data_IF_858295382952
#
_entry.id   IF_858295382952
#
_cell.length_a   1.000
_cell.length_b   1.000
_cell.length_c   1.000
_cell.angle_alpha   90.00
_cell.angle_beta   90.00
_cell.angle_gamma   90.00
#
_symmetry.space_group_name_H-M   'P 1'
#
loop_
_entity.id
_entity.type
_entity.pdbx_description
1 polymer ?
#
# COMPACT_ATOMS: atom_id res chain seq x y z
N UNK A 1 -22.58 10.64 -17.79
CA UNK A 1 -21.42 10.03 -16.47
C UNK A 1 -20.34 10.73 -16.75
N UNK A 2 -19.94 12.18 -16.42
CA UNK A 2 -18.84 13.32 -16.72
C UNK A 2 -18.09 12.93 -16.02
N UNK A 3 -16.84 12.79 -16.14
CA UNK A 3 -15.40 12.15 -15.19
C UNK A 3 -14.21 12.87 -14.95
N UNK A 4 -14.48 14.42 -15.72
CA UNK A 4 -13.66 15.19 -15.75
C UNK A 4 -13.83 16.69 -15.06
N UNK A 5 -12.61 17.55 -14.49
CA UNK A 5 -13.38 18.56 -14.29
C UNK A 5 -12.00 19.69 -14.84
N UNK A 6 -12.48 20.48 -15.30
CA UNK A 6 -11.29 21.45 -15.64
C UNK A 6 -10.39 22.47 -15.33
N UNK A 7 -9.36 22.21 -14.47
CA UNK A 7 -8.22 23.19 -14.17
C UNK A 7 -7.10 22.15 -14.44
N UNK A 8 -6.24 23.12 -15.42
CA UNK A 8 -4.18 22.25 -15.50
C UNK A 8 -4.00 22.30 -14.71
N UNK A 9 -4.32 22.81 -13.61
CA UNK A 9 -3.36 22.98 -12.23
C UNK A 9 -3.68 21.29 -11.53
N UNK A 10 -5.06 21.14 -11.60
CA UNK A 10 -4.98 19.78 -11.33
C UNK A 10 -4.85 18.67 -11.64
N UNK A 11 -4.72 18.74 -13.73
CA UNK A 11 -3.68 17.47 -14.26
C UNK A 11 -2.65 16.98 -13.35
N UNK A 12 -2.08 18.46 -13.80
CA UNK A 12 -0.80 17.92 -13.28
C UNK A 12 -0.52 17.69 -12.21
N UNK A 13 -1.03 17.54 -10.70
CA UNK A 13 -1.07 17.44 -9.21
C UNK A 13 -1.83 15.74 -9.92
N UNK A 14 -2.15 15.68 -10.88
CA UNK A 14 -2.67 13.66 -10.52
C UNK A 14 -1.66 13.09 -10.97
N UNK A 15 -0.90 13.72 -12.38
CA UNK A 15 0.04 13.00 -13.02
C UNK A 15 1.16 12.78 -12.27
N UNK A 16 1.59 13.82 -11.26
CA UNK A 16 2.69 13.80 -10.43
C UNK A 16 1.95 12.57 -9.42
N UNK A 17 1.21 12.45 -8.54
CA UNK A 17 0.21 11.79 -7.63
C UNK A 17 1.08 10.63 -7.92
N UNK A 18 0.05 10.56 -9.49
CA UNK A 18 -0.30 8.75 -9.73
C UNK A 18 1.10 8.27 -10.16
N UNK A 19 2.46 9.07 -10.71
CA UNK A 19 3.89 8.72 -10.94
C UNK A 19 4.27 8.34 -9.38
N UNK A 20 4.28 9.65 -8.93
CA UNK A 20 4.90 9.19 -7.09
C UNK A 20 4.31 8.15 -6.41
N UNK A 21 3.06 7.77 -6.33
CA UNK A 21 2.70 6.36 -5.83
C UNK A 21 3.12 5.14 -7.03
N UNK A 22 3.26 5.41 -8.59
CA UNK A 22 4.35 4.43 -8.91
C UNK A 22 5.65 4.35 -8.58
N UNK A 23 6.80 5.30 -8.39
CA UNK A 23 7.41 5.35 -7.62
C UNK A 23 7.80 4.64 -6.13
N UNK A 24 6.83 5.18 -5.59
CA UNK A 24 7.08 4.69 -4.20
C UNK A 24 6.56 2.98 -4.02
N UNK A 25 5.68 2.95 -4.68
CA UNK A 25 5.25 1.29 -5.09
C UNK A 25 6.73 0.71 -5.15
N UNK A 26 7.04 0.75 -6.42
CA UNK A 26 8.36 0.62 -6.86
C UNK A 26 9.51 0.15 -6.30
N UNK A 27 9.63 1.57 -4.84
CA UNK A 27 11.07 1.58 -4.06
C UNK A 27 10.23 0.63 -3.15
N UNK A 28 9.28 0.52 -2.57
CA UNK A 28 8.87 -0.54 -1.63
C UNK A 28 8.89 -2.33 -1.91
N UNK A 29 8.76 -2.09 -3.24
CA UNK A 29 8.57 -3.71 -3.69
C UNK A 29 10.11 -3.92 -3.96
N UNK A 30 10.78 -3.13 -4.47
CA UNK A 30 12.46 -3.13 -4.35
C UNK A 30 13.11 -3.69 -2.98
N UNK A 31 12.70 -3.01 -1.84
CA UNK A 31 13.59 -2.99 -0.75
C UNK A 31 12.52 -4.07 0.09
N UNK A 32 11.42 -4.49 -0.36
CA UNK A 32 10.74 -5.77 0.34
C UNK A 32 11.41 -7.24 -0.06
N UNK A 33 12.57 -7.01 -1.74
CA UNK A 33 13.18 -7.90 -2.18
C UNK A 33 14.37 -8.40 -2.25
N UNK A 34 14.96 -7.23 -1.51
CA UNK A 34 15.82 -6.77 -0.54
C UNK A 34 15.93 -7.85 0.57
N UNK A 35 14.80 -6.91 1.58
CA UNK A 35 14.73 -7.87 2.74
C UNK A 35 14.34 -9.76 2.36
N UNK A 36 14.02 -9.88 1.35
CA UNK A 36 13.58 -11.20 1.42
C UNK A 36 15.22 -11.83 1.06
N UNK A 37 15.59 -11.04 -0.63
CA UNK A 37 16.79 -12.02 -0.86
C UNK A 37 18.20 -12.41 0.25
N UNK A 38 18.21 -10.93 1.53
CA UNK A 38 18.99 -10.95 2.74
C UNK A 38 19.01 -11.95 3.37
N UNK A 39 17.66 -12.48 3.79
CA UNK A 39 17.08 -13.66 4.88
C UNK A 39 17.11 -14.88 4.21
N UNK A 40 17.13 -14.96 3.06
CA UNK A 40 17.27 -16.26 1.82
C UNK A 40 18.40 -16.20 1.70
N UNK A 41 19.99 -15.76 2.28
CA UNK A 41 20.83 -15.82 1.96
C UNK A 41 21.48 -16.64 3.40
N UNK A 42 21.21 -16.82 4.38
CA UNK A 42 20.89 -17.59 5.57
C UNK A 42 20.44 -19.17 5.35
N UNK A 43 19.86 -19.13 4.02
CA UNK A 43 20.09 -20.89 4.13
C UNK A 43 20.78 -21.77 3.25
N UNK A 44 21.77 -21.00 2.68
CA UNK A 44 23.62 -21.54 2.66
C UNK A 44 23.99 -21.91 3.80
N UNK A 45 24.15 -21.62 4.76
CA UNK A 45 24.43 -21.91 6.37
C UNK A 45 23.73 -23.48 6.36
N UNK A 46 22.24 -23.04 6.88
CA UNK A 46 21.22 -24.12 7.08
C UNK A 46 21.34 -25.30 5.85
N UNK A 47 21.54 -24.99 4.81
CA UNK A 47 21.82 -26.66 4.03
C UNK A 47 23.46 -27.40 4.03
N UNK A 48 24.33 -26.37 4.98
CA UNK A 48 25.23 -26.84 5.02
C UNK A 48 25.46 -27.70 6.12
N UNK A 49 24.61 -27.44 7.62
CA UNK A 49 24.57 -28.22 8.17
C UNK A 49 23.33 -29.61 8.13
N UNK A 50 22.42 -29.26 7.16
CA UNK A 50 21.54 -30.41 6.87
C UNK A 50 22.67 -31.30 6.12
N UNK A 51 23.93 -31.01 5.27
CA UNK A 51 24.59 -32.06 4.54
C UNK A 51 25.39 -32.66 5.02
N UNK A 52 25.95 -31.53 6.06
CA UNK A 52 27.20 -31.89 7.40
C UNK A 52 26.34 -33.21 8.07
N UNK A 53 25.01 -33.15 8.77
CA UNK A 53 24.32 -34.08 9.00
C UNK A 53 23.88 -35.37 8.79
N UNK A 54 23.85 -35.47 7.01
CA UNK A 54 24.06 -36.23 6.68
C UNK A 54 25.15 -37.43 5.99
N UNK A 55 26.27 -36.32 5.90
CA UNK A 55 27.33 -37.28 5.69
C UNK A 55 27.81 -37.48 7.03
N UNK A 56 27.26 -37.40 8.24
CA UNK A 56 28.17 -37.74 9.35
C UNK A 56 26.90 -39.43 9.86
N UNK A 57 25.78 -39.27 9.68
CA UNK A 57 24.73 -40.23 9.63
C UNK A 57 25.36 -41.59 8.49
N UNK A 58 25.65 -41.44 7.71
CA UNK A 58 26.08 -41.96 6.03
C UNK A 58 27.46 -43.02 6.83
N UNK A 59 28.16 -42.13 7.11
CA UNK A 59 29.95 -42.47 7.60
C UNK A 59 29.51 -42.98 8.80
N UNK A 60 29.08 -43.10 9.62
CA UNK A 60 28.55 -43.80 11.09
C UNK A 60 27.92 -44.83 10.90
N UNK A 61 26.65 -44.92 9.98
CA UNK A 61 25.70 -46.03 9.62
C UNK A 61 26.62 -46.90 8.81
N UNK A 62 27.46 -46.76 7.91
CA UNK A 62 28.48 -47.52 7.04
C UNK A 62 29.73 -48.48 7.88
N UNK A 63 29.83 -47.40 8.96
CA UNK A 63 30.89 -47.89 9.63
C UNK A 63 30.32 -49.29 10.44
N UNK A 64 28.94 -48.52 11.07
CA UNK A 64 28.31 -49.32 11.61
C UNK A 64 28.48 -50.67 10.60
N UNK A 65 28.06 -51.15 9.54
CA UNK A 65 27.92 -51.91 8.91
C UNK A 65 28.97 -52.80 8.66
N UNK A 66 30.10 -52.43 8.46
CA UNK A 66 31.25 -52.93 8.04
C UNK A 66 31.98 -53.66 9.63
N UNK A 67 31.46 -52.80 10.74
CA UNK A 67 31.71 -53.33 11.98
C UNK A 67 31.05 -54.24 12.43
N UNK A 68 29.86 -54.49 12.10
CA UNK A 68 29.28 -55.52 12.24
C UNK A 68 29.13 -57.21 11.77
N UNK A 69 30.61 -57.23 10.44
CA UNK A 69 31.22 -58.46 9.99
C UNK A 69 32.19 -58.69 10.88
N UNK A 70 32.40 -58.11 12.47
CA UNK A 70 33.27 -58.75 13.33
C UNK A 70 32.97 -59.83 14.36
N UNK A 71 33.50 -61.32 14.16
CA UNK A 71 32.76 -62.18 15.19
C UNK A 71 32.86 -61.63 16.86
N UNK A 72 31.88 -62.34 17.57
CA UNK A 72 31.73 -62.01 19.21
C UNK A 72 31.42 -60.80 19.33
N UNK A 73 31.64 -59.89 18.60
CA UNK A 73 31.61 -58.36 19.03
C UNK A 73 30.59 -57.31 18.31
N UNK A 74 30.47 -57.68 16.76
CA UNK A 74 30.52 -56.82 15.84
C UNK A 74 28.92 -56.51 15.80
N UNK A 75 27.40 -57.08 16.47
CA UNK A 75 26.18 -56.88 16.42
C UNK A 75 26.38 -55.84 17.53
N UNK A 76 27.01 -55.64 18.26
CA UNK A 76 27.22 -54.70 19.59
C UNK A 76 27.84 -53.40 18.83
N UNK A 77 28.69 -53.55 18.48
CA UNK A 77 29.37 -52.20 17.43
C UNK A 77 28.39 -51.65 16.73
N UNK A 78 28.01 -52.48 15.71
CA UNK A 78 26.54 -51.96 14.83
C UNK A 78 25.60 -51.13 15.33
N UNK A 79 24.84 -51.76 16.77
CA UNK A 79 24.14 -50.99 17.21
C UNK A 79 24.57 -49.92 17.88
N UNK A 80 25.93 -49.41 18.85
CA UNK A 80 26.76 -48.62 18.97
C UNK A 80 26.23 -47.43 17.48
N UNK A 81 27.19 -47.45 16.75
CA UNK A 81 27.61 -46.73 15.93
C UNK A 81 26.01 -46.14 14.98
N UNK A 82 25.06 -47.25 15.08
CA UNK A 82 24.21 -46.87 14.33
C UNK A 82 23.19 -46.15 15.43
N UNK A 83 23.49 -45.93 16.68
CA UNK A 83 22.71 -44.91 17.47
C UNK A 83 23.11 -43.89 17.76
N UNK A 84 24.67 -43.88 17.41
CA UNK A 84 25.83 -42.66 17.45
C UNK A 84 24.82 -42.12 15.95
N UNK A 85 25.04 -42.86 14.97
CA UNK A 85 24.26 -42.05 13.89
C UNK A 85 23.42 -41.13 14.09
N UNK A 86 22.28 -41.72 14.57
CA UNK A 86 21.21 -40.91 15.28
C UNK A 86 20.87 -39.53 15.41
N UNK A 87 22.35 -38.77 16.25
CA UNK A 87 22.90 -37.54 16.07
C UNK A 87 23.00 -36.74 14.79
N UNK A 88 23.74 -38.22 13.72
CA UNK A 88 23.58 -37.26 12.45
C UNK A 88 22.29 -36.69 11.65
N UNK A 89 21.04 -37.81 12.14
CA UNK A 89 19.88 -37.34 11.46
C UNK A 89 18.98 -36.41 12.60
N UNK A 90 19.53 -36.09 13.66
CA UNK A 90 19.35 -34.75 14.66
C UNK A 90 19.27 -33.70 13.75
N UNK A 91 20.77 -33.77 13.50
CA UNK A 91 21.13 -32.38 13.08
C UNK A 91 21.01 -32.20 11.56
N UNK A 92 20.71 -33.01 10.95
CA UNK A 92 20.51 -33.00 9.58
C UNK A 92 18.71 -32.44 9.14
N UNK A 93 17.87 -32.71 10.26
CA UNK A 93 16.29 -32.59 10.25
C UNK A 93 16.27 -31.05 11.37
N UNK A 94 17.47 -30.77 11.93
CA UNK A 94 17.32 -29.44 12.68
C UNK A 94 17.86 -28.19 11.85
N UNK A 95 18.58 -28.97 10.22
CA UNK A 95 19.21 -27.52 9.63
C UNK A 95 17.93 -27.53 8.37
N UNK A 96 17.28 -28.82 8.35
CA UNK A 96 15.90 -28.56 7.42
C UNK A 96 14.83 -27.53 7.96
N UNK A 97 14.56 -27.62 9.25
CA UNK A 97 13.84 -27.14 9.99
C UNK A 97 14.22 -25.43 10.14
N UNK A 98 15.22 -25.32 9.91
CA UNK A 98 15.93 -24.09 10.10
C UNK A 98 15.74 -23.41 8.63
N UNK A 99 16.21 -24.14 7.60
CA UNK A 99 15.98 -23.47 6.03
C UNK A 99 14.53 -23.28 5.69
N UNK A 100 13.65 -24.26 6.08
CA UNK A 100 12.34 -23.58 6.16
C UNK A 100 11.63 -22.60 6.60
N UNK A 101 12.32 -22.55 7.98
CA UNK A 101 11.69 -21.24 8.75
C UNK A 101 12.45 -20.10 8.27
N UNK A 102 13.13 -19.72 7.95
CA UNK A 102 14.22 -19.04 6.79
C UNK A 102 13.19 -18.13 6.03
N UNK A 103 12.77 -19.58 4.91
CA UNK A 103 11.96 -19.18 4.14
C UNK A 103 10.82 -18.27 4.18
N UNK A 104 10.27 -19.08 5.21
CA UNK A 104 8.84 -18.74 5.90
C UNK A 104 9.44 -16.82 6.04
N UNK A 105 10.39 -16.95 7.38
CA UNK A 105 10.98 -15.35 7.42
C UNK A 105 11.23 -14.48 5.97
N UNK A 106 11.98 -14.96 4.98
CA UNK A 106 12.44 -14.22 4.23
C UNK A 106 10.82 -13.92 3.32
N UNK A 107 9.67 -14.38 3.34
CA UNK A 107 8.54 -14.03 2.58
C UNK A 107 7.57 -13.21 3.66
N UNK A 108 7.57 -13.64 4.94
CA UNK A 108 6.70 -12.72 5.66
C UNK A 108 7.40 -11.01 5.51
N UNK A 109 8.83 -11.25 6.00
CA UNK A 109 9.36 -9.86 6.39
C UNK A 109 9.59 -9.21 5.00
N UNK A 110 9.85 -9.45 3.66
CA UNK A 110 9.69 -8.98 2.41
C UNK A 110 8.43 -8.85 2.48
N UNK A 111 7.46 -9.35 2.29
CA UNK A 111 6.41 -8.87 2.23
C UNK A 111 5.73 -7.81 3.21
N UNK A 112 6.08 -7.90 4.52
CA UNK A 112 5.43 -6.76 5.61
C UNK A 112 6.36 -5.49 5.46
N UNK A 113 7.79 -5.69 4.99
CA UNK A 113 8.11 -4.40 4.48
C UNK A 113 7.58 -3.46 3.08
N UNK A 114 7.54 -4.26 2.35
CA UNK A 114 6.51 -3.33 1.24
C UNK A 114 5.49 -3.33 1.32
N UNK A 115 4.33 -3.96 2.18
CA UNK A 115 2.90 -3.92 2.12
C UNK A 115 2.71 -3.08 2.94
N UNK A 116 3.45 -2.73 4.46
CA UNK A 116 3.30 -1.47 5.26
C UNK A 116 3.16 -0.35 5.05
N UNK A 117 4.11 0.50 4.32
CA UNK A 117 4.47 1.31 3.63
C UNK A 117 3.24 1.71 2.41
N UNK A 118 3.06 0.62 1.51
CA UNK A 118 2.46 0.95 0.55
C UNK A 118 0.90 0.87 1.05
N UNK A 119 0.41 0.21 1.96
CA UNK A 119 -1.04 0.65 2.63
C UNK A 119 -1.25 1.71 3.23
N UNK A 120 -0.59 2.51 3.74
CA UNK A 120 -0.50 3.49 4.67
C UNK A 120 -0.50 4.76 3.19
N UNK A 121 0.27 4.49 2.06
CA UNK A 121 -0.12 5.43 0.88
C UNK A 121 -1.13 5.24 0.57
N UNK A 122 -1.40 4.32 0.00
CA UNK A 122 -3.38 3.82 -0.45
C UNK A 122 -3.91 4.31 0.35
N UNK A 123 -4.24 3.89 1.53
CA UNK A 123 -5.06 4.69 2.29
C UNK A 123 -5.24 5.70 2.60
N UNK A 124 -4.32 6.83 3.17
CA UNK A 124 -3.94 8.24 2.59
C UNK A 124 -5.03 8.49 0.85
N UNK A 125 -4.27 7.79 0.44
CA UNK A 125 -4.92 8.41 -1.03
C UNK A 125 -6.54 8.03 -1.28
N UNK A 126 -6.69 6.99 -0.55
CA UNK A 126 -8.59 6.88 -0.75
C UNK A 126 -9.18 7.17 0.19
N UNK A 127 -8.88 7.65 1.47
CA UNK A 127 -8.93 8.80 1.93
C UNK A 127 -9.41 10.37 1.16
N UNK A 128 -8.70 10.60 0.78
CA UNK A 128 -8.38 12.18 -0.17
C UNK A 128 -9.64 11.78 -0.85
N UNK A 129 -9.21 10.94 -1.93
CA UNK A 129 -10.22 10.53 -3.05
C UNK A 129 -11.66 10.09 -2.77
N UNK A 130 -11.95 9.43 -1.65
CA UNK A 130 -13.51 9.46 -1.33
C UNK A 130 -13.78 10.34 -0.96
N UNK A 131 -12.95 11.17 0.18
CA UNK A 131 -13.42 12.85 0.41
C UNK A 131 -13.92 13.39 -1.73
N UNK A 132 -13.16 13.39 -2.23
CA UNK A 132 -13.74 14.20 -3.38
C UNK A 132 -15.09 13.75 -3.89
N UNK A 133 -15.06 12.01 -3.81
CA UNK A 133 -16.07 11.45 -4.92
C UNK A 133 -16.92 12.02 -4.06
N UNK A 134 -17.35 11.78 -2.57
CA UNK A 134 -18.44 12.31 -1.81
C UNK A 134 -18.95 13.99 -2.19
N UNK A 135 -17.92 15.24 -2.17
CA UNK A 135 -18.00 16.10 -2.25
C UNK A 135 -18.41 16.49 -3.77
N UNK A 136 -18.10 15.46 -4.78
CA UNK A 136 -18.62 15.95 -6.17
C UNK A 136 -19.96 15.58 -6.25
N UNK A 137 -20.65 13.90 -5.26
CA UNK A 137 -21.66 13.22 -6.06
C UNK A 137 -22.64 14.30 -5.10
N UNK A 138 -22.54 15.33 -4.11
CA UNK A 138 -23.42 16.15 -3.52
C UNK A 138 -23.98 17.21 -4.17
N UNK A 139 -22.94 17.89 -5.43
CA UNK A 139 -22.91 19.06 -5.93
C UNK A 139 -23.70 17.98 -7.74
N UNK A 140 -23.50 17.49 -7.45
CA UNK A 140 -24.56 16.54 -8.84
C UNK A 140 -25.97 16.22 -8.80
N UNK A 141 -26.53 16.37 -7.35
CA UNK A 141 -27.88 16.02 -6.92
C UNK A 141 -28.22 17.55 -6.83
N UNK A 142 -28.27 18.55 -7.03
CA UNK A 142 -28.67 20.05 -7.24
C UNK A 142 -28.17 20.22 -8.82
N UNK A 143 -28.21 19.91 -9.47
CA UNK A 143 -28.31 20.26 -11.18
C UNK A 143 -29.35 19.85 -11.68
N UNK A 144 -30.15 19.39 -11.38
CA UNK A 144 -31.70 18.78 -12.57
C UNK A 144 -32.71 19.79 -11.90
N UNK A 145 -32.61 20.49 -10.66
CA UNK A 145 -33.46 21.81 -10.79
C UNK A 145 -32.67 22.90 -11.31
N UNK A 146 -33.26 23.09 -12.59
CA UNK A 146 -32.97 24.72 -13.60
C UNK A 146 -33.79 25.25 -12.70
N UNK A 147 -32.82 26.92 -12.55
CA UNK A 147 -33.49 27.77 -11.46
C UNK A 147 -33.32 27.75 -10.12
N UNK A 148 -31.71 28.10 -9.68
CA UNK A 148 -32.20 29.03 -8.08
C UNK A 148 -30.45 29.41 -8.40
N UNK A 149 -29.95 30.38 -9.07
CA UNK A 149 -28.97 31.27 -8.62
C UNK A 149 -28.38 31.84 -8.24
N UNK A 150 -29.62 31.75 -6.62
CA UNK A 150 -30.08 32.26 -5.28
C UNK A 150 -29.30 31.32 -4.42
N UNK A 151 -29.25 30.14 -4.73
CA UNK A 151 -29.47 29.03 -4.07
C UNK A 151 -27.64 29.66 -4.13
N UNK A 152 -27.14 28.90 -5.16
CA UNK A 152 -25.57 28.88 -5.28
C UNK A 152 -24.92 30.38 -4.41
N UNK A 153 -25.69 31.68 -4.92
CA UNK A 153 -25.14 32.78 -4.32
C UNK A 153 -25.46 32.64 -2.78
N UNK A 154 -26.63 31.74 -2.20
CA UNK A 154 -26.13 31.75 -0.84
C UNK A 154 -25.13 30.88 0.15
N UNK A 155 -25.08 29.98 -0.95
CA UNK A 155 -24.18 28.64 -0.46
C UNK A 155 -22.52 29.92 -1.08
N UNK A 156 -22.03 30.86 -1.58
CA UNK A 156 -20.94 31.42 -1.90
C UNK A 156 -20.72 32.51 -0.38
N UNK A 157 -21.89 32.94 -0.38
CA UNK A 157 -21.85 33.60 1.08
C UNK A 157 -21.41 33.36 2.43
N UNK A 158 -22.19 31.73 2.35
CA UNK A 158 -21.76 30.76 3.63
C UNK A 158 -20.25 30.14 3.84
N UNK A 159 -19.94 30.13 2.42
CA UNK A 159 -18.97 29.21 2.22
C UNK A 159 -17.64 29.70 1.76
N UNK A 160 -17.39 30.93 1.03
CA UNK A 160 -16.44 31.53 0.84
C UNK A 160 -15.98 32.38 1.70
N UNK A 161 -14.46 32.30 1.62
CA UNK A 161 -13.93 33.16 2.58
C UNK A 161 -13.68 35.03 2.22
N UNK A 162 -14.08 35.85 3.28
CA UNK A 162 -14.08 37.26 3.44
C UNK A 162 -13.11 37.16 2.32
N UNK A 163 -12.19 37.60 2.15
CA UNK A 163 -11.40 37.88 0.55
C UNK A 163 -12.26 38.13 -0.46
N UNK A 164 -12.50 36.89 -0.72
CA UNK A 164 -13.29 36.60 -1.56
C UNK A 164 -14.92 36.89 -2.30
N UNK A 165 -15.62 37.11 -0.88
CA UNK A 165 -16.76 37.98 -1.03
C UNK A 165 -16.54 39.51 -1.51
N UNK A 166 -15.51 40.75 -0.72
CA UNK A 166 -15.50 41.36 -0.58
C UNK A 166 -14.83 42.10 -2.44
N UNK A 167 -14.39 41.02 -3.35
CA UNK A 167 -13.86 41.39 -4.42
C UNK A 167 -15.19 41.15 -5.38
N UNK A 168 -16.39 40.77 -5.08
CA UNK A 168 -17.55 40.80 -5.55
C UNK A 168 -18.21 42.20 -5.16
N UNK A 169 -18.21 42.37 -4.01
CA UNK A 169 -19.27 43.58 -3.32
C UNK A 169 -18.78 43.57 -2.33
N UNK A 170 -18.67 45.39 -1.61
CA UNK A 170 -18.33 46.15 -0.91
C UNK A 170 -19.46 45.22 0.42
N UNK A 171 -20.92 44.87 0.08
CA UNK A 171 -22.03 44.53 0.73
C UNK A 171 -22.64 43.95 -0.02
N UNK A 172 -22.08 42.60 0.55
CA UNK A 172 -22.68 41.12 -0.82
C UNK A 172 -24.43 40.80 0.49
N UNK A 173 -24.29 40.82 1.07
CA UNK A 173 -25.82 40.52 2.08
C UNK A 173 -26.81 41.59 1.80
N UNK A 174 -26.48 43.02 1.62
CA UNK A 174 -27.25 43.92 1.22
C UNK A 174 -27.42 43.98 0.17
N UNK A 175 -26.67 43.88 -1.46
CA UNK A 175 -27.05 43.65 -2.60
C UNK A 175 -28.07 42.09 -2.79
N UNK A 176 -27.83 41.29 -1.98
CA UNK A 176 -28.46 39.88 -2.06
C UNK A 176 -29.89 40.49 -1.52
N UNK A 177 -30.24 41.41 -0.65
CA UNK A 177 -31.21 41.51 -0.01
C UNK A 177 -32.08 42.54 -0.99
N UNK A 178 -31.44 43.42 -1.74
CA UNK A 178 -32.00 43.78 -2.73
C UNK A 178 -32.14 43.48 -4.08
N UNK A 179 -31.86 41.99 -3.96
CA UNK A 179 -32.44 41.18 -4.74
C UNK A 179 -31.68 41.91 -6.49
N UNK A 180 -30.12 42.53 -6.19
CA UNK A 180 -29.52 42.44 -7.26
C UNK A 180 -29.13 41.65 -8.39
N UNK A 181 -29.52 41.42 -9.04
CA UNK A 181 -29.08 39.98 -10.16
C UNK A 181 -28.00 40.03 -10.80
N UNK A 182 -26.82 41.18 -10.72
CA UNK A 182 -25.74 41.32 -11.40
C UNK A 182 -24.64 40.61 -9.88
N UNK A 183 -25.36 40.98 -8.84
CA UNK A 183 -24.29 40.38 -7.53
C UNK A 183 -24.63 39.27 -7.24
N UNK A 184 -25.70 38.61 -7.10
CA UNK A 184 -25.97 37.53 -7.50
C UNK A 184 -25.58 36.30 -8.32
N UNK A 185 -25.32 36.78 -9.51
CA UNK A 185 -24.46 36.24 -10.28
C UNK A 185 -23.50 36.09 -10.57
N UNK A 186 -22.76 36.63 -9.83
CA UNK A 186 -21.41 37.12 -9.50
C UNK A 186 -20.50 36.19 -8.55
N UNK A 187 -21.60 35.82 -7.22
CA UNK A 187 -21.47 35.30 -6.02
C UNK A 187 -22.08 33.68 -6.62
N UNK A 188 -22.94 33.66 -7.33
CA UNK A 188 -23.13 32.29 -7.72
C UNK A 188 -21.65 31.72 -8.99
N UNK A 189 -21.55 32.79 -9.77
CA UNK A 189 -20.11 32.27 -10.29
C UNK A 189 -18.82 31.85 -9.40
N UNK A 190 -18.91 32.69 -8.29
CA UNK A 190 -17.93 32.07 -7.63
C UNK A 190 -18.09 30.86 -6.91
N UNK A 191 -18.98 30.47 -6.40
CA UNK A 191 -19.11 29.09 -6.18
C UNK A 191 -18.80 28.31 -7.12
N UNK A 192 -19.42 28.66 -7.77
CA UNK A 192 -19.34 27.49 -9.41
C UNK A 192 -17.99 27.50 -9.66
N UNK A 193 -16.88 28.11 -9.57
CA UNK A 193 -15.49 28.24 -10.21
C UNK A 193 -15.11 27.28 -9.34
N UNK A 194 -15.15 27.93 -7.90
CA UNK A 194 -14.52 26.78 -6.98
C UNK A 194 -15.06 25.14 -6.69
N UNK A 195 -16.33 25.40 -7.16
CA UNK A 195 -16.67 23.45 -7.23
C UNK A 195 -16.43 23.09 -8.93
N UNK A 196 -15.76 23.79 -9.77
CA UNK A 196 -15.47 23.48 -11.18
C UNK A 196 -16.50 23.14 -11.63
N UNK A 197 -17.73 23.81 -11.56
CA UNK A 197 -18.92 23.24 -12.70
C UNK A 197 -18.67 24.72 -13.82
N UNK A 198 -19.05 24.57 -14.55
CA UNK A 198 -19.56 25.42 -15.74
C UNK A 198 -20.74 26.38 -15.72
N UNK A 199 -20.77 27.45 -15.85
CA UNK A 199 -21.91 28.11 -15.88
C UNK A 199 -23.02 28.42 -16.76
N UNK A 200 -24.07 28.33 -16.50
CA UNK A 200 -24.93 28.43 -17.75
C UNK A 200 -25.08 29.57 -18.48
N UNK A 201 -25.35 29.67 -19.62
CA UNK A 201 -25.14 31.03 -20.88
C UNK A 201 -26.37 32.07 -20.28
N UNK A 202 -25.49 33.26 -20.42
CA UNK A 202 -26.42 34.30 -20.23
C UNK A 202 -27.54 34.16 -21.35
N UNK A 203 -29.05 34.59 -20.48
CA UNK A 203 -30.21 34.95 -21.52
C UNK A 203 -29.89 36.03 -21.54
#
# INVERSE_FOLDING_TARGET
MKLYADTPTRRTRQLLADAFIVLWVGVWVYAGRQVHDLVTSLRSPADSITSAGQSVNDSLTGAGQQAGQIPFVGEQLRTWLTQAAGSGTTLRDAGASMAETIDRLALGLGLATALAPISIVVAVWLYVRIGFVRTATQSQRFIDAGEDLDLFALRAMARQPMRALAKVSDDPAGAWRRQDRVVIRELALLELRDQGLRPPPAA
#
